data_IF_034408631601
#
_entry.id   IF_034408631601
#
_cell.length_a   1.000
_cell.length_b   1.000
_cell.length_c   1.000
_cell.angle_alpha   90.00
_cell.angle_beta   90.00
_cell.angle_gamma   90.00
#
_symmetry.space_group_name_H-M   'P 1'
#
loop_
_entity.id
_entity.type
_entity.pdbx_description
1 polymer ?
#
# COMPACT_ATOMS: atom_id res chain seq x y z
N UNK A 1 1.89 23.47 7.36
CA UNK A 1 1.78 23.34 9.12
C UNK A 1 1.54 21.82 9.90
N UNK A 2 1.56 21.65 10.79
CA UNK A 2 1.69 20.59 11.45
C UNK A 2 1.23 20.36 12.82
N UNK A 3 0.48 19.48 13.30
CA UNK A 3 -0.31 19.89 14.39
C UNK A 3 0.49 18.47 15.47
N UNK A 4 0.89 18.97 16.77
CA UNK A 4 0.92 17.95 17.79
C UNK A 4 0.37 18.32 18.90
N UNK A 5 0.03 17.35 19.70
CA UNK A 5 -0.78 17.40 21.37
C UNK A 5 0.23 17.10 22.26
N UNK A 6 0.04 18.17 23.09
CA UNK A 6 0.72 17.64 24.59
C UNK A 6 0.57 16.42 25.15
N UNK A 7 1.24 15.52 25.87
CA UNK A 7 0.99 14.11 25.97
C UNK A 7 0.31 14.10 27.58
N UNK A 8 0.57 15.61 28.27
CA UNK A 8 -0.33 15.71 29.26
C UNK A 8 -1.79 16.32 29.09
N UNK A 9 -1.60 17.18 28.92
CA UNK A 9 -3.04 18.04 28.37
C UNK A 9 -4.22 17.68 27.51
N UNK A 10 -3.52 17.33 26.22
CA UNK A 10 -3.86 16.85 25.03
C UNK A 10 -4.01 18.48 24.31
N UNK A 11 -3.33 19.73 24.74
CA UNK A 11 -3.84 20.81 23.86
C UNK A 11 -2.67 20.71 22.13
N UNK A 12 -3.39 21.64 21.50
CA UNK A 12 -3.04 21.10 20.27
C UNK A 12 -1.70 22.16 19.87
N UNK A 13 -0.95 22.01 19.04
CA UNK A 13 0.27 23.15 19.07
C UNK A 13 0.42 23.01 18.04
N UNK A 14 0.39 23.84 17.01
CA UNK A 14 1.02 23.89 15.99
C UNK A 14 1.99 24.67 15.36
N UNK A 15 3.16 24.16 14.81
CA UNK A 15 4.50 24.54 14.22
C UNK A 15 4.74 24.72 12.33
N UNK A 16 5.55 25.19 11.98
CA UNK A 16 6.43 25.20 10.78
C UNK A 16 7.31 24.09 10.67
N UNK A 17 6.85 22.77 9.94
CA UNK A 17 8.22 21.80 9.92
C UNK A 17 8.77 21.56 9.53
N UNK A 18 8.42 22.99 8.09
CA UNK A 18 9.23 23.66 7.02
C UNK A 18 10.91 24.25 7.50
N UNK A 19 10.46 24.79 8.19
CA UNK A 19 11.85 25.62 9.31
C UNK A 19 12.64 24.65 10.13
N UNK A 20 12.44 23.74 10.23
CA UNK A 20 13.46 22.96 10.92
C UNK A 20 14.04 21.22 9.50
N UNK A 21 15.42 21.51 10.15
CA UNK A 21 15.85 19.69 9.42
C UNK A 21 15.28 18.53 9.89
N UNK A 22 14.44 17.74 8.54
CA UNK A 22 14.69 16.13 8.85
C UNK A 22 15.24 15.17 9.98
N UNK A 23 14.51 14.53 10.74
CA UNK A 23 15.76 14.13 11.60
C UNK A 23 16.41 15.10 13.08
N UNK A 24 15.58 16.37 13.34
CA UNK A 24 15.91 16.53 14.52
C UNK A 24 14.99 16.65 15.33
N UNK A 25 15.21 16.36 16.71
CA UNK A 25 14.84 16.46 17.85
C UNK A 25 14.18 18.19 18.33
N UNK A 26 12.83 18.32 18.33
CA UNK A 26 12.93 19.54 18.86
C UNK A 26 11.93 19.89 20.18
N UNK A 27 12.17 20.34 20.83
CA UNK A 27 11.84 20.15 22.45
C UNK A 27 10.61 21.95 22.48
N UNK A 28 9.36 21.32 22.74
CA UNK A 28 7.99 22.16 23.02
C UNK A 28 7.74 21.96 24.37
N UNK A 29 7.30 23.41 24.67
CA UNK A 29 6.43 23.94 25.75
C UNK A 29 4.99 23.71 25.56
N UNK A 30 4.13 23.16 26.36
CA UNK A 30 2.69 23.56 26.30
C UNK A 30 2.66 24.78 26.92
N UNK A 31 1.67 25.69 26.12
CA UNK A 31 1.04 26.70 26.60
C UNK A 31 0.30 26.87 27.78
N UNK A 32 -0.62 25.27 27.81
CA UNK A 32 -1.63 25.31 28.65
C UNK A 32 -1.47 24.95 30.18
N UNK A 33 -0.26 23.64 30.21
CA UNK A 33 0.27 22.99 31.33
C UNK A 33 1.56 23.07 31.83
N UNK A 34 2.58 24.16 30.47
CA UNK A 34 3.68 24.10 30.96
C UNK A 34 4.45 23.13 30.19
N UNK A 35 4.23 21.87 30.39
CA UNK A 35 5.05 20.48 30.37
C UNK A 35 5.82 20.55 28.81
N UNK A 36 7.30 20.33 29.14
CA UNK A 36 8.29 20.82 28.39
C UNK A 36 8.06 18.58 27.88
N UNK A 37 8.28 18.42 26.41
CA UNK A 37 7.83 17.71 25.65
C UNK A 37 9.14 17.47 24.41
N UNK A 38 9.44 16.32 23.96
CA UNK A 38 10.71 16.39 22.93
C UNK A 38 10.00 15.78 22.10
N UNK A 39 9.93 16.02 20.65
CA UNK A 39 9.14 15.79 19.32
C UNK A 39 10.44 15.71 18.16
N UNK A 40 10.76 14.58 17.67
CA UNK A 40 11.34 14.56 16.31
C UNK A 40 10.74 14.60 15.78
N UNK A 41 11.45 14.86 14.28
CA UNK A 41 10.94 15.40 13.25
C UNK A 41 10.83 13.74 12.33
N UNK A 42 10.26 13.69 11.51
CA UNK A 42 10.22 12.22 10.92
C UNK A 42 11.41 12.78 9.58
N UNK A 43 12.19 12.05 9.24
CA UNK A 43 13.02 11.76 7.94
C UNK A 43 12.25 11.84 6.98
N UNK A 44 11.39 12.90 6.52
CA UNK A 44 10.63 12.86 5.47
C UNK A 44 11.53 12.66 4.08
N UNK A 45 12.82 13.62 3.76
CA UNK A 45 13.63 13.20 2.84
C UNK A 45 13.57 12.16 2.53
N UNK A 46 14.20 11.46 3.41
CA UNK A 46 14.10 9.71 3.18
C UNK A 46 13.05 8.67 2.26
N UNK A 47 11.90 9.00 3.60
CA UNK A 47 10.80 8.60 3.00
C UNK A 47 10.03 9.16 1.71
N UNK A 48 10.40 10.63 1.51
CA UNK A 48 10.06 10.82 0.34
C UNK A 48 10.98 10.18 -0.98
N UNK A 49 12.21 9.91 -0.96
CA UNK A 49 13.04 9.21 -1.93
C UNK A 49 12.27 8.12 -2.02
N UNK A 50 12.25 7.50 -0.93
CA UNK A 50 11.42 5.83 -0.97
C UNK A 50 9.92 5.82 -1.72
N UNK A 51 9.47 7.21 -1.51
CA UNK A 51 7.96 6.88 -2.12
C UNK A 51 8.18 7.27 -3.36
N UNK A 52 9.25 8.49 -3.43
CA UNK A 52 9.54 8.61 -5.36
C UNK A 52 10.02 7.39 -6.26
N UNK A 53 10.67 6.36 -5.65
CA UNK A 53 11.31 5.44 -5.88
C UNK A 53 9.96 4.12 -6.51
N UNK A 54 9.08 4.13 -5.64
CA UNK A 54 7.59 3.80 -5.76
C UNK A 54 6.66 4.33 -5.99
N UNK A 55 6.71 5.50 -7.14
CA UNK A 55 5.32 6.15 -7.60
C UNK A 55 4.15 4.97 -7.71
N UNK A 56 2.82 5.65 -7.32
CA UNK A 56 1.90 4.28 -7.74
C UNK A 56 1.71 4.74 -9.07
N UNK A 57 1.06 3.62 -9.83
CA UNK A 57 0.66 3.27 -11.12
C UNK A 57 -0.74 3.75 -11.25
N UNK A 58 -1.04 4.18 -12.28
CA UNK A 58 -2.40 4.34 -12.90
C UNK A 58 -3.23 2.46 -12.76
N UNK A 59 -3.09 1.79 -11.77
CA UNK A 59 -3.16 0.34 -11.77
C UNK A 59 -3.86 0.23 -10.15
N UNK A 60 -4.46 -0.67 -9.94
CA UNK A 60 -4.94 -0.68 -8.52
C UNK A 60 -5.84 -1.96 -8.37
N UNK A 61 -5.78 -2.80 -6.80
CA UNK A 61 -6.68 -3.74 -6.71
C UNK A 61 -7.86 -3.56 -6.02
N UNK A 62 -9.42 -3.65 -6.47
CA UNK A 62 -10.11 -3.18 -5.92
C UNK A 62 -10.99 -5.07 -4.96
N UNK A 63 -10.09 -4.96 -3.40
CA UNK A 63 -10.41 -6.15 -2.85
C UNK A 63 -12.31 -6.47 -2.56
N UNK A 64 -12.96 -7.34 -2.76
CA UNK A 64 -14.31 -7.19 -2.74
C UNK A 64 -14.63 -7.78 -0.78
N UNK A 65 -15.15 -7.31 -0.30
CA UNK A 65 -15.86 -7.89 1.12
C UNK A 65 -16.46 -8.91 0.98
N UNK A 66 -16.32 -9.77 1.91
CA UNK A 66 -16.50 -11.32 2.52
C UNK A 66 -16.66 -11.39 3.70
N UNK A 67 -16.87 -12.95 4.18
CA UNK A 67 -16.27 -13.17 5.82
C UNK A 67 -15.22 -12.89 6.60
N UNK A 68 -14.43 -12.59 5.68
CA UNK A 68 -12.53 -12.69 6.50
C UNK A 68 -12.64 -11.34 6.24
N UNK A 69 -13.36 -10.14 5.75
CA UNK A 69 -12.66 -8.87 5.75
C UNK A 69 -13.76 -7.79 5.15
N UNK A 70 -13.30 -6.76 5.27
CA UNK A 70 -13.98 -5.38 4.47
C UNK A 70 -13.40 -5.29 3.27
N UNK A 71 -13.93 -4.57 2.40
CA UNK A 71 -13.55 -3.77 1.02
C UNK A 71 -12.32 -2.80 0.96
N UNK A 72 -11.27 -3.20 0.41
CA UNK A 72 -10.10 -2.73 0.62
C UNK A 72 -9.74 -2.16 -1.07
N UNK A 73 -9.49 -0.84 -1.00
CA UNK A 73 -8.57 -0.62 -2.13
C UNK A 73 -7.39 -0.11 -2.50
N UNK A 74 -6.52 -1.27 -2.96
CA UNK A 74 -4.72 -1.50 -2.95
C UNK A 74 -4.40 -0.69 -4.43
N UNK A 75 -3.74 1.05 -3.66
CA UNK A 75 -2.89 0.79 -4.92
C UNK A 75 -1.69 -0.14 -5.24
N UNK A 76 -1.32 0.08 -6.65
CA UNK A 76 0.10 -0.98 -6.98
C UNK A 76 1.32 0.31 -7.44
N UNK A 77 2.17 -0.30 -6.93
CA UNK A 77 3.23 0.80 -7.86
C UNK A 77 4.13 -0.09 -8.76
N UNK A 78 4.86 0.75 -9.30
CA UNK A 78 6.15 0.38 -10.34
C UNK A 78 6.87 -0.41 -9.90
N UNK A 79 7.50 -1.95 -10.57
CA UNK A 79 7.75 -2.78 -9.78
C UNK A 79 6.98 -4.09 -9.34
N UNK A 80 7.22 -4.41 -8.72
CA UNK A 80 7.09 -6.01 -8.12
C UNK A 80 5.91 -5.57 -6.91
N UNK A 81 4.74 -5.60 -6.89
CA UNK A 81 3.78 -5.65 -6.37
C UNK A 81 3.08 -7.02 -5.72
N UNK A 82 3.74 -7.48 -4.48
CA UNK A 82 3.52 -8.67 -3.55
C UNK A 82 2.43 -8.82 -3.02
N UNK A 83 1.12 -9.59 -3.16
CA UNK A 83 0.33 -9.47 -2.84
C UNK A 83 0.04 -10.91 -1.69
N UNK A 84 -0.58 -10.57 -0.74
CA UNK A 84 -0.82 -11.37 0.51
C UNK A 84 -1.09 -10.91 1.80
N UNK A 85 -1.97 -11.98 2.43
CA UNK A 85 -2.20 -11.63 3.72
C UNK A 85 -1.30 -10.93 4.32
N UNK A 86 -1.96 -9.82 4.97
CA UNK A 86 -1.17 -9.01 6.02
C UNK A 86 -1.01 -9.85 7.28
N UNK A 87 0.25 -9.52 7.82
CA UNK A 87 0.60 -10.30 8.84
C UNK A 87 2.03 -9.23 9.59
N UNK A 88 2.01 -9.22 10.74
CA UNK A 88 2.81 -8.30 11.43
C UNK A 88 4.58 -8.78 11.44
N UNK A 89 5.36 -7.77 10.02
CA UNK A 89 6.04 -8.23 9.94
C UNK A 89 6.37 -8.81 8.14
N UNK A 90 5.11 -8.60 7.87
CA UNK A 90 4.92 -9.59 6.36
C UNK A 90 5.78 -8.88 5.10
N UNK A 91 6.38 -9.23 3.89
CA UNK A 91 7.00 -8.59 2.96
C UNK A 91 6.63 -8.13 1.97
N UNK A 92 5.14 -8.19 2.15
CA UNK A 92 4.16 -8.28 0.66
C UNK A 92 3.95 -6.41 1.06
N UNK A 93 4.12 -6.10 -0.06
CA UNK A 93 4.45 -3.87 -0.07
C UNK A 93 2.92 -4.07 -0.56
N UNK A 94 1.88 -5.11 -0.98
CA UNK A 94 0.67 -5.07 -1.17
C UNK A 94 -0.95 -5.76 -0.45
N UNK A 95 -0.02 -5.73 1.00
CA UNK A 95 -0.65 -7.00 1.58
C UNK A 95 -2.66 -6.68 1.86
N UNK A 96 -3.23 -7.40 2.03
CA UNK A 96 -4.86 -7.65 1.94
C UNK A 96 -4.91 -7.72 3.29
N UNK A 97 -5.20 -7.09 4.61
CA UNK A 97 -5.98 -6.83 5.62
C UNK A 97 -7.16 -7.65 5.78
N UNK A 98 -6.97 -9.45 6.00
CA UNK A 98 -7.98 -10.03 5.79
C UNK A 98 -7.52 -11.27 6.67
N UNK A 99 -8.62 -12.28 7.22
CA UNK A 99 -8.47 -13.66 8.16
C UNK A 99 -8.38 -14.61 7.41
N UNK A 100 -8.73 -14.08 6.43
CA UNK A 100 -8.71 -15.73 5.48
C UNK A 100 -7.28 -16.69 5.40
N UNK A 101 -7.27 -17.93 5.83
CA UNK A 101 -6.07 -18.37 5.89
C UNK A 101 -5.74 -19.38 4.50
N UNK A 102 -7.01 -19.38 3.67
CA UNK A 102 -6.26 -19.47 2.70
C UNK A 102 -5.28 -18.73 1.93
N UNK A 103 -5.32 -17.54 1.96
CA UNK A 103 -4.39 -16.43 1.24
C UNK A 103 -2.95 -16.55 2.20
N UNK A 104 -2.18 -17.08 1.62
CA UNK A 104 -0.60 -16.64 2.12
C UNK A 104 0.06 -15.53 2.14
N UNK A 105 1.01 -15.47 3.21
CA UNK A 105 1.73 -14.28 2.94
C UNK A 105 2.00 -13.59 1.81
N UNK A 106 3.26 -14.64 0.95
CA UNK A 106 2.95 -13.66 -0.22
C UNK A 106 2.09 -14.76 -1.31
N UNK A 107 1.15 -14.76 -1.75
CA UNK A 107 0.19 -15.18 -2.83
C UNK A 107 0.58 -15.19 -4.13
N UNK A 108 0.42 -13.91 -4.37
CA UNK A 108 1.06 -13.82 -5.82
C UNK A 108 1.52 -12.29 -5.99
N UNK A 109 2.56 -12.12 -7.25
CA UNK A 109 2.83 -10.68 -7.39
C UNK A 109 2.44 -10.45 -9.18
N UNK A 110 2.27 -8.98 -8.79
CA UNK A 110 1.87 -8.22 -9.97
C UNK A 110 2.99 -7.46 -10.27
N UNK A 111 3.92 -7.52 -11.41
CA UNK A 111 4.54 -6.51 -11.96
C UNK A 111 4.20 -5.62 -12.87
N UNK A 112 4.65 -4.09 -12.53
CA UNK A 112 4.04 -2.99 -13.39
C UNK A 112 4.97 -2.84 -13.78
N UNK A 113 5.34 -2.16 -15.09
CA UNK A 113 6.50 -1.62 -15.76
C UNK A 113 5.39 -0.62 -16.84
N UNK A 114 6.44 0.22 -17.13
CA UNK A 114 6.06 1.58 -17.85
C UNK A 114 6.85 1.10 -19.48
N UNK A 115 5.87 1.15 -20.10
CA UNK A 115 6.41 0.41 -21.71
C UNK A 115 5.75 2.07 -23.03
N UNK A 116 6.76 2.33 -22.35
CA UNK A 116 6.13 3.84 -23.76
C UNK A 116 5.62 4.48 -22.65
N UNK A 117 4.32 5.06 -23.15
CA UNK A 117 3.39 5.64 -22.23
C UNK A 117 2.38 4.91 -21.95
N UNK A 118 2.61 3.52 -21.73
CA UNK A 118 1.37 3.08 -21.78
C UNK A 118 1.88 1.63 -20.10
N UNK A 119 1.28 1.46 -19.40
CA UNK A 119 1.60 0.79 -17.96
C UNK A 119 1.18 -0.75 -18.51
N UNK A 120 1.94 -1.35 -18.29
CA UNK A 120 1.84 -3.16 -18.20
C UNK A 120 1.45 -3.49 -17.17
N UNK A 121 0.84 -4.40 -16.56
CA UNK A 121 0.58 -5.37 -15.33
C UNK A 121 0.63 -6.67 -15.80
N UNK A 122 1.79 -7.26 -14.93
CA UNK A 122 1.96 -9.05 -15.03
C UNK A 122 1.38 -9.29 -14.10
N UNK A 123 0.64 -9.99 -14.15
CA UNK A 123 0.18 -11.39 -12.65
C UNK A 123 0.79 -12.50 -12.85
N UNK A 124 1.27 -12.93 -11.52
CA UNK A 124 1.95 -14.36 -11.59
C UNK A 124 1.93 -15.56 -9.98
N UNK A 125 1.65 -16.26 -10.42
CA UNK A 125 1.67 -16.71 -8.39
C UNK A 125 3.00 -16.81 -8.22
N UNK A 126 2.80 -16.58 -6.63
CA UNK A 126 4.18 -16.88 -5.91
C UNK A 126 4.38 -18.16 -5.20
N UNK A 127 4.41 -19.19 -5.65
CA UNK A 127 4.09 -20.59 -5.29
C UNK A 127 3.00 -20.77 -3.92
N UNK A 128 1.78 -20.19 -4.33
CA UNK A 128 1.02 -20.16 -2.84
C UNK A 128 0.60 -21.59 -2.79
N UNK A 129 0.05 -21.75 -1.73
CA UNK A 129 -0.55 -23.04 -1.62
C UNK A 129 -2.18 -22.94 -2.00
N UNK A 130 -2.93 -22.25 -2.57
CA UNK A 130 -3.99 -22.70 -2.95
C UNK A 130 -4.19 -22.05 -4.70
N UNK A 131 -3.07 -21.72 -4.95
CA UNK A 131 -2.95 -21.10 -6.60
C UNK A 131 -3.66 -19.39 -6.60
N UNK A 132 -3.52 -19.08 -7.67
CA UNK A 132 -3.91 -17.63 -8.17
C UNK A 132 -4.77 -18.25 -9.31
N UNK A 133 -6.34 -17.91 -9.15
CA UNK A 133 -7.13 -17.85 -10.26
C UNK A 133 -7.28 -16.72 -10.80
N UNK A 134 -6.94 -16.20 -12.45
CA UNK A 134 -6.86 -15.43 -12.89
C UNK A 134 -8.28 -15.47 -14.11
N UNK A 135 -9.09 -14.99 -14.37
CA UNK A 135 -10.68 -15.18 -14.51
C UNK A 135 -11.03 -16.03 -14.12
N UNK A 136 -10.94 -17.05 -14.67
CA UNK A 136 -11.69 -18.22 -14.35
C UNK A 136 -10.92 -20.03 -14.56
N UNK A 137 -9.59 -19.09 -14.80
CA UNK A 137 -8.42 -20.12 -14.65
C UNK A 137 -7.46 -20.36 -13.68
N UNK A 138 -6.74 -21.36 -13.29
CA UNK A 138 -5.79 -21.39 -12.63
C UNK A 138 -4.43 -20.81 -13.65
N UNK A 139 -3.72 -20.00 -12.39
CA UNK A 139 -2.64 -19.97 -13.21
C UNK A 139 -1.31 -21.09 -13.35
N UNK A 140 -0.62 -21.46 -14.10
CA UNK A 140 0.52 -22.54 -14.44
C UNK A 140 1.76 -22.01 -13.40
N UNK A 141 2.35 -22.53 -12.76
CA UNK A 141 3.38 -22.39 -12.24
C UNK A 141 4.49 -21.45 -13.28
N UNK A 142 5.10 -20.35 -12.97
CA UNK A 142 5.70 -19.35 -14.21
C UNK A 142 5.16 -18.44 -14.97
N UNK A 143 3.77 -18.80 -15.15
CA UNK A 143 2.40 -18.13 -16.64
C UNK A 143 2.34 -16.39 -15.71
N UNK A 144 2.72 -15.85 -16.71
CA UNK A 144 2.44 -14.43 -16.82
C UNK A 144 1.30 -13.38 -17.21
N UNK A 145 -0.15 -13.47 -16.47
CA UNK A 145 -1.67 -13.13 -17.01
C UNK A 145 -1.29 -11.61 -17.43
N UNK A 146 -1.67 -10.88 -18.30
CA UNK A 146 -1.39 -9.67 -18.70
C UNK A 146 -2.39 -9.15 -18.19
N UNK A 147 -2.48 -8.19 -17.12
CA UNK A 147 -3.83 -7.58 -16.59
C UNK A 147 -4.28 -6.82 -17.51
N UNK A 148 -5.67 -6.96 -18.12
CA UNK A 148 -6.47 -5.39 -18.19
C UNK A 148 -7.54 -5.04 -17.21
N UNK A 149 -8.15 -3.88 -17.30
CA UNK A 149 -9.33 -2.90 -16.59
C UNK A 149 -10.19 -3.72 -16.08
N UNK A 150 -10.81 -3.71 -15.29
CA UNK A 150 -11.81 -5.23 -14.17
C UNK A 150 -11.68 -6.39 -14.54
N UNK A 151 -10.03 -7.09 -15.05
CA UNK A 151 -9.78 -8.34 -14.70
C UNK A 151 -9.91 -8.64 -13.57
N UNK A 152 -10.71 -10.02 -13.31
CA UNK A 152 -10.79 -10.70 -11.79
C UNK A 152 -10.02 -11.37 -11.73
N UNK A 153 -9.18 -11.69 -9.96
CA UNK A 153 -8.06 -12.08 -9.79
C UNK A 153 -8.82 -13.00 -8.27
N UNK A 154 -9.14 -14.03 -7.92
CA UNK A 154 -9.28 -14.77 -6.75
C UNK A 154 -8.07 -15.69 -6.19
N UNK A 155 -7.49 -15.30 -5.12
CA UNK A 155 -6.94 -15.87 -4.33
C UNK A 155 -7.52 -16.56 -3.13
N UNK A 156 -7.54 -17.72 -3.03
CA UNK A 156 -8.11 -17.93 -1.72
C UNK A 156 -9.90 -18.40 -1.84
N UNK A 157 -10.16 -17.76 -0.77
CA UNK A 157 -11.40 -17.05 -0.83
C UNK A 157 -11.84 -15.37 -0.76
N UNK A 158 -10.89 -14.80 -1.47
CA UNK A 158 -10.80 -13.43 -1.31
C UNK A 158 -10.69 -13.05 -2.98
N UNK A 159 -11.45 -12.53 -3.63
CA UNK A 159 -11.90 -11.55 -5.03
C UNK A 159 -11.32 -10.29 -5.00
N UNK A 160 -10.81 -10.50 -5.72
CA UNK A 160 -10.06 -8.72 -6.52
C UNK A 160 -10.14 -8.44 -7.83
N UNK A 161 -10.63 -7.32 -7.79
CA UNK A 161 -11.06 -6.70 -9.68
C UNK A 161 -9.61 -5.97 -9.71
N UNK A 162 -8.60 -5.96 -11.09
CA UNK A 162 -7.89 -5.37 -11.54
C UNK A 162 -8.50 -3.85 -12.08
N UNK A 163 -7.92 -3.03 -11.63
CA UNK A 163 -8.97 -1.32 -11.93
C UNK A 163 -7.74 -0.46 -12.67
N UNK A 164 -7.93 -0.01 -13.60
CA UNK A 164 -6.86 0.69 -14.57
C UNK A 164 -7.58 2.10 -14.60
N UNK A 165 -6.85 3.12 -14.35
CA UNK A 165 -7.75 4.42 -14.16
C UNK A 165 -6.56 5.01 -15.28
N UNK A 166 -7.72 5.71 -16.26
CA UNK A 166 -7.27 6.50 -17.04
C UNK A 166 -6.83 7.88 -16.75
N UNK A 167 -6.44 8.48 -17.43
CA UNK A 167 -6.09 10.43 -16.79
C UNK A 167 -7.07 10.53 -16.52
N UNK A 168 -8.20 10.62 -16.83
CA UNK A 168 -9.33 11.34 -17.03
C UNK A 168 -9.77 11.45 -15.72
N UNK A 169 -10.18 10.35 -14.94
CA UNK A 169 -10.62 9.62 -13.59
C UNK A 169 -9.75 10.32 -12.28
N UNK A 170 -8.43 10.91 -12.27
CA UNK A 170 -7.59 11.30 -11.90
C UNK A 170 -8.29 12.67 -10.95
N UNK A 171 -9.10 13.36 -11.58
CA UNK A 171 -9.14 14.64 -10.90
C UNK A 171 -9.63 14.44 -9.70
#
# INVERSE_FOLDING_TARGET
MKRIRCPKCDNAITFDETQYEPGRTLVFECSDCHKQFKIRIPERAVQGEDEEASLPTPGSLAVTENAFHFKQIIPLVEGENVIGRFVKGTKANAAIKTVDPSVDNTHCIITARKKGDEWQFLLRDARSTTGTVYMDRFLRPKEQALLGDSDIITIGATTMIFRLQSAEEQE
#
